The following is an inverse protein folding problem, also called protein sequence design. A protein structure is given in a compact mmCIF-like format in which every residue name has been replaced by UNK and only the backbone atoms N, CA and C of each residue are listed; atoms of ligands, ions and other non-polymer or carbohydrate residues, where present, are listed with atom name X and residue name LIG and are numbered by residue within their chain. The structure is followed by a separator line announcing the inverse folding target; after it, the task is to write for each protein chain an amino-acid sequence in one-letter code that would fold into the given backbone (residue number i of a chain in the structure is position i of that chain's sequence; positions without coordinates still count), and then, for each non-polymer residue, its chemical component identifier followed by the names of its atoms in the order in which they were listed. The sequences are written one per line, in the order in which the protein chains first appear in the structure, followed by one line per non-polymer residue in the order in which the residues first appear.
data_IF_074941417630
#
_entry.id   IF_074941417630
#
_cell.length_a   1.000
_cell.length_b   1.000
_cell.length_c   1.000
_cell.angle_alpha   90.00
_cell.angle_beta   90.00
_cell.angle_gamma   90.00
#
_symmetry.space_group_name_H-M   'P 1'
#
loop_
_entity.id
_entity.type
_entity.pdbx_description
1 polymer ?
#
# COMPACT_ATOMS: atom_id res chain seq x y z
N UNK A 1 19.79 -19.81 -11.05
CA UNK A 1 18.79 -20.75 -11.47
C UNK A 1 17.32 -19.78 -11.82
N UNK A 2 16.66 -20.07 -12.20
CA UNK A 2 15.32 -19.27 -12.51
C UNK A 2 14.04 -19.17 -11.54
N UNK A 3 14.32 -17.94 -11.26
CA UNK A 3 13.25 -17.43 -10.39
C UNK A 3 12.04 -18.11 -10.06
N UNK A 4 11.93 -18.68 -8.83
CA UNK A 4 10.50 -19.45 -8.26
C UNK A 4 9.28 -18.34 -8.63
N UNK A 5 9.53 -16.97 -9.04
CA UNK A 5 7.95 -16.79 -8.67
C UNK A 5 7.21 -16.88 -9.61
N UNK A 6 7.54 -17.09 -10.49
CA UNK A 6 6.73 -17.90 -11.80
C UNK A 6 5.93 -19.57 -11.35
N UNK A 7 7.32 -20.00 -10.38
CA UNK A 7 6.76 -21.21 -9.55
C UNK A 7 5.43 -20.96 -8.36
N UNK A 8 5.65 -19.96 -7.98
CA UNK A 8 4.77 -19.91 -6.77
C UNK A 8 2.73 -19.73 -7.28
N UNK A 9 2.14 -20.76 -6.55
CA UNK A 9 0.65 -20.34 -7.04
C UNK A 9 -0.07 -19.03 -6.56
N UNK A 10 -0.61 -19.06 -7.23
CA UNK A 10 -1.01 -17.09 -8.08
C UNK A 10 -2.22 -17.03 -8.48
N UNK A 11 -3.31 -16.47 -7.74
CA UNK A 11 -4.58 -15.83 -8.59
C UNK A 11 -4.60 -14.59 -9.33
N UNK A 12 -5.44 -15.08 -10.43
CA UNK A 12 -5.11 -13.84 -11.29
C UNK A 12 -6.37 -12.71 -10.94
N UNK A 13 -6.06 -12.07 -9.90
CA UNK A 13 -7.18 -11.23 -9.42
C UNK A 13 -6.81 -9.48 -9.81
N UNK A 14 -5.78 -9.02 -9.82
CA UNK A 14 -5.43 -7.64 -9.76
C UNK A 14 -5.39 -7.55 -11.53
N UNK A 15 -6.19 -6.46 -12.48
CA UNK A 15 -6.13 -5.60 -14.05
C UNK A 15 -4.55 -5.58 -14.23
N UNK A 16 -3.57 -5.90 -14.63
CA UNK A 16 -2.26 -5.94 -15.04
C UNK A 16 -1.86 -5.84 -16.41
N UNK A 17 -0.72 -4.85 -16.94
CA UNK A 17 -0.30 -4.05 -16.15
C UNK A 17 -1.11 -2.64 -15.40
N UNK A 18 -0.66 -2.38 -14.26
CA UNK A 18 -1.15 -1.29 -13.89
C UNK A 18 -0.55 0.02 -14.82
N UNK A 19 -1.38 1.45 -14.63
CA UNK A 19 -0.71 2.28 -15.79
C UNK A 19 0.50 2.90 -14.73
N UNK A 20 1.47 3.43 -15.59
CA UNK A 20 2.94 4.13 -15.46
C UNK A 20 2.82 5.45 -16.07
N UNK A 21 2.62 6.62 -15.40
CA UNK A 21 1.91 7.69 -16.29
C UNK A 21 2.78 8.84 -15.89
N UNK A 22 2.63 9.87 -16.66
CA UNK A 22 3.32 11.08 -16.51
C UNK A 22 2.15 12.37 -15.69
N UNK A 23 2.30 12.60 -14.48
CA UNK A 23 1.60 13.95 -13.67
C UNK A 23 1.97 15.30 -14.23
N UNK A 24 1.82 15.52 -14.85
CA UNK A 24 2.67 16.75 -15.71
C UNK A 24 2.41 17.77 -15.28
N UNK A 25 0.64 18.28 -14.88
CA UNK A 25 0.40 19.28 -13.97
C UNK A 25 0.63 19.41 -12.55
N UNK A 26 1.36 18.17 -11.68
CA UNK A 26 1.66 18.35 -10.60
C UNK A 26 2.95 18.17 -11.08
N UNK A 27 3.85 18.21 -11.89
CA UNK A 27 5.10 18.16 -12.22
C UNK A 27 5.20 19.28 -11.94
N UNK A 28 4.71 20.53 -13.04
CA UNK A 28 4.63 21.86 -12.83
C UNK A 28 4.53 22.13 -11.48
N UNK A 29 3.65 21.69 -10.54
CA UNK A 29 3.28 22.41 -9.32
C UNK A 29 4.07 22.11 -8.69
N UNK A 30 5.06 21.22 -8.40
CA UNK A 30 6.24 20.90 -7.90
C UNK A 30 7.63 21.39 -8.44
N UNK A 31 7.51 22.24 -9.82
CA UNK A 31 9.10 23.07 -9.82
C UNK A 31 9.53 22.33 -10.90
N UNK A 32 8.41 21.66 -12.01
CA UNK A 32 9.13 20.96 -12.99
C UNK A 32 9.70 19.85 -12.81
N UNK A 33 10.02 18.96 -11.38
CA UNK A 33 10.10 17.50 -11.43
C UNK A 33 9.82 16.92 -12.55
N UNK A 34 10.27 16.11 -13.00
CA UNK A 34 9.97 14.57 -13.94
C UNK A 34 9.52 13.25 -12.86
N UNK A 35 8.05 13.62 -12.75
CA UNK A 35 6.98 12.43 -12.06
C UNK A 35 6.06 11.91 -12.50
N UNK A 36 6.41 10.40 -12.50
CA UNK A 36 5.57 9.13 -12.84
C UNK A 36 4.43 9.09 -11.79
N UNK A 37 3.51 8.54 -11.89
CA UNK A 37 2.69 7.90 -10.97
C UNK A 37 2.55 6.29 -11.82
N UNK A 38 3.31 5.12 -10.65
CA UNK A 38 2.70 3.66 -10.96
C UNK A 38 1.36 3.73 -10.39
N UNK A 39 0.45 3.24 -10.75
CA UNK A 39 -1.38 3.23 -10.52
C UNK A 39 -1.91 1.93 -10.06
N UNK A 40 -1.36 1.93 -8.99
CA UNK A 40 -1.35 0.53 -8.35
C UNK A 40 -2.85 0.56 -7.21
N UNK A 41 -3.67 2.15 -7.53
CA UNK A 41 -4.76 2.20 -7.24
C UNK A 41 -6.25 1.60 -8.13
N UNK A 42 -5.35 1.26 -9.56
CA UNK A 42 -6.24 0.77 -10.56
C UNK A 42 -5.90 -0.54 -10.37
N UNK A 43 -5.45 -1.54 -9.67
CA UNK A 43 -5.60 -2.88 -9.44
C UNK A 43 -6.88 -3.54 -9.84
N UNK A 44 -7.81 -2.37 -9.66
CA UNK A 44 -8.76 -3.16 -10.07
C UNK A 44 -10.51 -3.62 -8.95
N UNK A 45 -9.62 -5.34 -8.55
CA UNK A 45 -10.58 -6.25 -7.60
C UNK A 45 -10.36 -5.28 -6.41
N UNK A 46 -12.22 -5.37 -6.01
CA UNK A 46 -11.92 -4.82 -4.86
C UNK A 46 -12.16 -3.51 -4.52
N UNK A 47 -12.36 -3.12 -5.49
CA UNK A 47 -12.21 -1.62 -5.50
C UNK A 47 -10.49 -0.48 -5.20
N UNK A 48 -9.59 -1.98 -5.61
CA UNK A 48 -7.90 -1.63 -6.13
C UNK A 48 -7.08 -2.03 -4.71
N UNK A 49 -5.65 -0.79 -5.38
CA UNK A 49 -4.71 -0.60 -4.20
C UNK A 49 -3.68 -1.70 -4.01
N UNK A 50 -2.81 -1.77 -3.32
CA UNK A 50 -1.65 -2.67 -3.83
C UNK A 50 -1.95 -3.78 -3.09
N UNK A 51 -3.08 -4.11 -2.40
CA UNK A 51 -3.02 -5.24 -1.08
C UNK A 51 -3.93 -6.80 -2.44
N UNK A 52 -4.29 -6.29 -3.35
CA UNK A 52 -4.19 -7.47 -4.32
C UNK A 52 -3.27 -8.10 -4.42
N UNK A 53 -1.94 -7.46 -5.14
CA UNK A 53 -0.81 -8.16 -5.71
C UNK A 53 -0.66 -8.87 -4.72
N UNK A 54 -0.47 -8.78 -3.38
CA UNK A 54 0.19 -9.49 -2.33
C UNK A 54 -1.12 -11.06 -1.80
N UNK A 55 -2.26 -10.06 -2.25
CA UNK A 55 -3.49 -11.50 -1.94
C UNK A 55 -3.62 -12.33 -2.97
N UNK A 56 -3.00 -12.30 -4.47
CA UNK A 56 -2.81 -13.23 -5.25
C UNK A 56 -2.13 -14.36 -4.62
N UNK A 57 -1.23 -14.11 -4.25
CA UNK A 57 0.11 -15.56 -3.61
C UNK A 57 -0.89 -15.98 -2.46
N UNK A 58 -1.22 -15.23 -1.45
CA UNK A 58 -1.53 -15.72 0.19
C UNK A 58 -2.96 -16.79 -0.12
N UNK A 59 -3.95 -15.71 -0.81
CA UNK A 59 -5.02 -16.60 -1.04
C UNK A 59 -4.57 -17.78 -2.13
N UNK A 60 -3.94 -18.18 -3.16
CA UNK A 60 -3.44 -19.07 -3.57
C UNK A 60 -3.14 -20.35 -2.50
N UNK A 61 -2.20 -19.77 -1.85
CA UNK A 61 -1.58 -20.63 -0.60
C UNK A 61 -2.89 -21.35 0.46
N UNK A 62 -3.47 -20.24 0.43
CA UNK A 62 -5.43 -20.78 1.39
C UNK A 62 -6.03 -21.75 0.70
N UNK A 63 -6.31 -21.66 -1.05
CA UNK A 63 -6.57 -22.56 -1.10
C UNK A 63 -6.16 -23.95 -1.28
N UNK A 64 -4.18 -23.93 -1.58
CA UNK A 64 -3.70 -25.14 -1.75
C UNK A 64 -3.81 -25.83 0.06
N UNK A 65 -3.95 -25.10 0.66
CA UNK A 65 -3.92 -25.38 2.18
C UNK A 65 -5.41 -25.82 2.53
N UNK A 66 -6.42 -26.13 1.71
CA UNK A 66 -7.95 -26.40 1.62
C UNK A 66 -8.75 -25.16 2.84
N UNK A 67 -8.74 -23.92 3.36
CA UNK A 67 -9.12 -23.40 3.87
C UNK A 67 -10.38 -22.77 3.77
N UNK A 68 -11.17 -23.01 4.76
CA UNK A 68 -12.62 -22.51 4.47
C UNK A 68 -13.11 -21.02 4.90
N UNK A 69 -11.88 -20.78 5.48
CA UNK A 69 -12.02 -19.15 5.58
C UNK A 69 -10.90 -18.56 5.56
N UNK A 70 -10.34 -16.99 5.40
CA UNK A 70 -9.61 -15.96 5.80
C UNK A 70 -9.97 -15.02 6.75
N UNK A 71 -8.79 -15.16 7.74
CA UNK A 71 -8.79 -14.22 9.07
C UNK A 71 -7.83 -13.83 9.08
N UNK A 72 -7.87 -12.24 9.17
CA UNK A 72 -6.84 -11.02 9.47
C UNK A 72 -7.53 -9.97 9.86
N UNK A 73 -6.65 -8.99 10.45
CA UNK A 73 -7.24 -8.06 11.34
C UNK A 73 -6.64 -6.43 10.81
N UNK A 74 -7.13 -5.21 11.50
CA UNK A 74 -6.59 -3.93 10.58
C UNK A 74 -7.55 -3.16 11.63
N UNK A 75 -7.48 -1.72 11.06
CA UNK A 75 -8.44 -0.38 11.64
C UNK A 75 -9.99 -1.04 10.81
N UNK A 76 -11.10 -0.74 11.18
CA UNK A 76 -12.30 -0.68 10.20
C UNK A 76 -12.13 -0.11 8.85
N UNK A 77 -11.42 0.92 8.94
CA UNK A 77 -11.00 1.40 7.51
C UNK A 77 -9.82 1.03 7.25
N UNK A 78 -9.23 0.03 7.53
CA UNK A 78 -8.24 -1.06 6.60
C UNK A 78 -8.45 -1.15 5.31
N UNK A 79 -7.62 -0.50 4.15
CA UNK A 79 -7.87 -1.18 3.21
C UNK A 79 -7.18 -2.89 3.08
N UNK A 80 -6.42 -2.94 3.75
CA UNK A 80 -6.03 -4.62 3.69
C UNK A 80 -7.25 -5.42 4.45
N UNK A 81 -7.71 -5.02 5.20
CA UNK A 81 -9.33 -5.95 5.98
C UNK A 81 -10.16 -5.65 4.49
N UNK A 82 -10.58 -4.56 4.10
CA UNK A 82 -11.38 -4.85 3.18
C UNK A 82 -10.97 -5.63 1.76
N UNK A 83 -10.11 -5.94 1.18
CA UNK A 83 -9.23 -6.41 0.05
C UNK A 83 -9.42 -7.81 0.59
N UNK A 84 -9.00 -8.40 1.62
CA UNK A 84 -8.99 -9.51 2.48
C UNK A 84 -10.17 -10.60 2.28
N UNK A 85 -11.27 -9.40 2.66
CA UNK A 85 -12.71 -9.72 2.61
C UNK A 85 -13.30 -9.71 1.33
N UNK A 86 -13.17 -9.07 0.22
CA UNK A 86 -13.51 -8.89 -0.75
C UNK A 86 -12.88 -10.44 -1.56
N UNK A 87 -11.34 -11.22 -1.66
CA UNK A 87 -11.03 -11.79 -1.77
C UNK A 87 -11.71 -13.32 -0.95
N UNK A 88 -12.10 -13.36 0.25
CA UNK A 88 -12.46 -14.33 0.64
C UNK A 88 -14.05 -14.30 0.53
N UNK A 89 -14.55 -14.25 -0.35
CA UNK A 89 -16.42 -13.47 -0.76
C UNK A 89 -16.43 -13.89 -2.40
N UNK A 90 -15.22 -13.60 -2.74
CA UNK A 90 -14.81 -13.91 -4.68
C UNK A 90 -14.16 -15.43 -4.38
N UNK A 91 -13.79 -16.16 -3.28
CA UNK A 91 -13.44 -17.37 -3.39
C UNK A 91 -14.53 -18.33 -2.79
N UNK A 92 -15.84 -17.51 -1.84
CA UNK A 92 -16.91 -18.24 -1.72
C UNK A 92 -16.06 -18.96 0.34
N UNK A 93 -15.44 -18.65 0.61
CA UNK A 93 -14.78 -18.75 2.26
C UNK A 93 -15.37 -17.94 3.06
N UNK A 94 -15.54 -18.18 4.28
CA UNK A 94 -15.78 -17.51 4.92
C UNK A 94 -14.38 -15.83 5.18
N UNK A 95 -14.69 -14.73 5.58
CA UNK A 95 -14.25 -13.57 5.89
C UNK A 95 -14.29 -13.44 7.29
N UNK A 96 -13.52 -13.31 8.28
CA UNK A 96 -13.38 -12.86 9.41
C UNK A 96 -12.20 -11.80 9.75
N UNK A 97 -12.30 -10.54 9.81
CA UNK A 97 -12.16 -9.43 10.29
C UNK A 97 -11.89 -9.09 11.84
N UNK A 98 -10.56 -8.97 12.47
CA UNK A 98 -10.73 -8.75 13.66
C UNK A 98 -10.12 -7.21 14.22
N UNK A 99 -10.67 -6.27 14.72
CA UNK A 99 -10.81 -4.79 14.68
C UNK A 99 -10.43 -4.54 16.12
N UNK A 100 -9.76 -3.77 16.29
CA UNK A 100 -9.31 -2.94 17.79
C UNK A 100 -10.75 -2.18 18.40
N UNK A 101 -10.80 -1.51 19.30
CA UNK A 101 -12.04 -0.88 19.94
C UNK A 101 -13.37 -1.73 20.00
N UNK A 102 -15.03 -0.35 19.81
CA UNK A 102 -16.01 -1.12 19.51
C UNK A 102 -16.67 -0.51 18.13
N UNK A 103 -17.29 -1.07 17.55
CA UNK A 103 -17.95 -1.03 16.19
C UNK A 103 -18.04 0.58 15.84
N UNK A 104 -17.52 1.64 14.51
CA UNK A 104 -17.78 2.37 14.38
C UNK A 104 -19.50 3.48 14.33
N UNK A 105 -19.42 4.22 15.05
CA UNK A 105 -20.99 4.85 14.69
C UNK A 105 -21.57 5.20 13.39
N UNK A 106 -20.42 5.79 12.52
CA UNK A 106 -20.85 5.80 10.80
C UNK A 106 -20.17 4.04 10.16
N UNK A 107 -21.32 3.90 9.01
CA UNK A 107 -20.91 3.24 8.61
C UNK A 107 -20.48 3.44 6.85
N UNK A 108 -19.29 3.97 6.09
CA UNK A 108 -19.22 4.45 5.41
C UNK A 108 -17.40 4.17 5.41
N UNK A 109 -17.17 4.13 4.12
CA UNK A 109 -15.16 3.57 3.49
C UNK A 109 -15.15 2.00 3.53
N UNK A 110 -14.34 1.39 4.26
CA UNK A 110 -14.15 0.13 4.15
C UNK A 110 -14.95 -0.44 4.54
N UNK A 111 -15.06 0.35 5.92
CA UNK A 111 -15.83 -0.82 7.04
C UNK A 111 -17.29 -0.70 6.42
N UNK A 112 -18.21 -0.01 5.36
CA UNK A 112 -19.46 -0.52 4.96
C UNK A 112 -18.80 -1.59 3.50
N UNK A 113 -17.93 -1.34 3.17
CA UNK A 113 -17.39 -2.80 2.31
C UNK A 113 -17.47 -3.90 2.78
N UNK A 114 -16.51 -4.06 3.62
CA UNK A 114 -16.71 -5.40 4.69
C UNK A 114 -18.31 -5.68 5.00
N UNK A 115 -19.05 -5.28 5.91
CA UNK A 115 -20.67 -5.05 5.97
C UNK A 115 -20.94 -5.69 4.76
N UNK A 116 -20.64 -5.14 3.41
CA UNK A 116 -21.81 -5.95 2.06
C UNK A 116 -21.14 -6.70 1.63
N UNK A 117 -19.56 -6.84 2.16
CA UNK A 117 -19.22 -8.38 1.73
C UNK A 117 -19.57 -9.54 2.67
N UNK A 118 -20.41 -9.26 3.41
CA UNK A 118 -20.72 -10.07 4.59
C UNK A 118 -19.16 -11.10 5.37
N UNK A 119 -18.37 -9.76 5.60
CA UNK A 119 -17.78 -10.43 6.71
C UNK A 119 -18.19 -10.48 8.20
N UNK A 120 -17.72 -11.22 8.90
CA UNK A 120 -17.62 -11.60 10.61
C UNK A 120 -17.01 -10.73 11.09
N UNK A 121 -17.35 -9.72 11.52
CA UNK A 121 -15.86 -8.75 12.00
C UNK A 121 -16.43 -8.78 13.48
N UNK A 122 -14.97 -8.98 14.27
CA UNK A 122 -14.77 -9.00 15.74
C UNK A 122 -13.92 -8.30 16.42
N UNK A 123 -14.94 -7.37 17.04
CA UNK A 123 -14.61 -6.45 18.13
C UNK A 123 -13.72 -6.61 19.09
N UNK A 124 -12.82 -6.20 19.47
CA UNK A 124 -11.73 -6.35 20.88
C UNK A 124 -11.61 -5.74 21.81
N UNK A 125 -12.78 -4.86 21.61
CA UNK A 125 -12.91 -3.49 22.47
C UNK A 125 -11.73 -3.50 23.45
N UNK A 126 -10.75 -3.34 22.46
CA UNK A 126 -9.20 -2.86 23.21
C UNK A 126 -8.55 -1.98 22.01
N UNK A 127 -8.80 -0.51 22.33
CA UNK A 127 -8.34 0.12 21.31
C UNK A 127 -6.80 -0.34 20.86
N UNK A 128 -6.14 -0.64 22.05
CA UNK A 128 -4.37 -0.25 21.56
C UNK A 128 -4.11 -1.58 20.74
N UNK A 129 -3.54 -0.99 19.33
CA UNK A 129 -3.49 -2.24 18.36
C UNK A 129 -2.53 -3.29 18.74
N UNK A 130 -1.25 -2.33 19.49
CA UNK A 130 -0.22 -3.17 20.00
C UNK A 130 -0.82 -4.97 20.27
N UNK A 131 -2.22 -5.28 20.33
CA UNK A 131 -2.30 -6.31 21.38
C UNK A 131 -3.51 -7.37 19.90
N UNK A 132 -3.57 -6.48 18.94
CA UNK A 132 -4.40 -6.80 17.47
C UNK A 132 -4.02 -8.62 17.14
N UNK A 133 -2.45 -8.43 16.61
CA UNK A 133 -2.07 -9.61 16.46
C UNK A 133 -2.51 -10.94 17.59
N UNK A 134 -2.56 -10.38 18.51
CA UNK A 134 -2.42 -11.59 19.86
C UNK A 134 -3.76 -12.02 19.39
N UNK A 135 -4.72 -11.09 19.56
CA UNK A 135 -6.45 -10.86 19.15
C UNK A 135 -6.39 -12.43 18.16
N UNK A 136 -5.87 -11.45 16.76
CA UNK A 136 -5.91 -11.80 15.40
C UNK A 136 -5.79 -13.69 15.88
N UNK A 137 -5.00 -14.37 16.33
CA UNK A 137 -4.15 -15.74 16.50
C UNK A 137 -5.16 -16.54 17.26
N UNK A 138 -5.72 -15.91 19.33
CA UNK A 138 -7.10 -16.36 19.40
C UNK A 138 -8.22 -16.27 18.80
N UNK A 139 -8.43 -15.44 18.05
CA UNK A 139 -9.81 -15.62 16.93
C UNK A 139 -9.37 -16.73 16.01
N UNK A 140 -8.09 -17.44 15.27
CA UNK A 140 -7.87 -18.07 14.20
C UNK A 140 -8.17 -19.51 15.36
N UNK A 141 -7.39 -19.62 16.70
CA UNK A 141 -7.28 -20.85 17.59
C UNK A 141 -8.96 -21.06 17.91
N UNK A 142 -10.01 -20.14 18.30
CA UNK A 142 -11.26 -20.20 18.34
C UNK A 142 -12.15 -20.62 17.41
N UNK A 143 -11.65 -20.24 16.28
CA UNK A 143 -12.59 -21.05 14.74
C UNK A 143 -12.12 -22.35 14.26
N UNK A 144 -11.13 -22.53 14.57
CA UNK A 144 -10.18 -24.24 15.11
C UNK A 144 -11.03 -25.08 15.90
N UNK A 145 -11.25 -24.41 17.19
CA UNK A 145 -11.47 -25.59 17.86
C UNK A 145 -13.12 -25.59 17.64
N UNK A 146 -13.93 -24.30 17.05
CA UNK A 146 -15.39 -24.99 16.32
C UNK A 146 -15.46 -25.59 15.03
N UNK A 147 -14.07 -26.20 14.80
CA UNK A 147 -13.96 -27.05 13.42
C UNK A 147 -14.01 -26.59 12.28
N UNK A 148 -13.52 -25.09 12.14
CA UNK A 148 -12.84 -24.28 11.31
C UNK A 148 -11.54 -24.77 10.34
N UNK A 149 -11.34 -24.35 9.30
CA UNK A 149 -9.84 -24.61 8.92
C UNK A 149 -9.68 -23.12 8.12
N UNK A 150 -9.09 -22.19 9.11
CA UNK A 150 -8.78 -20.35 8.88
C UNK A 150 -7.62 -20.39 8.69
N UNK A 151 -7.49 -19.75 7.38
CA UNK A 151 -6.25 -19.77 7.28
C UNK A 151 -5.75 -17.96 7.44
N UNK A 152 -4.72 -17.84 8.30
CA UNK A 152 -4.14 -17.00 9.21
C UNK A 152 -3.47 -15.62 7.94
N UNK A 153 -3.95 -14.47 7.92
CA UNK A 153 -3.38 -13.81 7.17
C UNK A 153 -2.99 -12.37 8.20
N UNK A 154 -1.59 -12.24 8.35
CA UNK A 154 -1.09 -11.23 9.10
C UNK A 154 -1.38 -10.00 8.54
N UNK A 155 -1.43 -9.21 9.93
CA UNK A 155 -2.19 -7.47 9.10
C UNK A 155 -1.38 -6.99 7.78
N UNK A 156 -1.65 -6.23 6.88
CA UNK A 156 -1.08 -6.16 6.09
C UNK A 156 -0.24 -6.82 4.52
N UNK A 157 -0.56 -8.37 4.86
CA UNK A 157 0.05 -9.41 4.35
C UNK A 157 1.74 -9.82 4.72
N UNK A 158 2.00 -8.99 6.09
CA UNK A 158 2.96 -9.09 6.27
C UNK A 158 3.97 -10.86 6.08
N UNK A 159 4.41 -11.07 4.94
CA UNK A 159 5.22 -12.89 5.06
C UNK A 159 6.09 -12.20 3.57
N UNK A 160 7.00 -13.46 3.13
CA UNK A 160 7.18 -13.54 1.85
C UNK A 160 6.72 -13.64 1.02
N UNK A 161 5.68 -14.89 0.98
CA UNK A 161 4.95 -14.82 0.05
C UNK A 161 4.12 -13.57 -0.09
N UNK A 162 3.56 -12.56 0.43
CA UNK A 162 2.74 -11.53 0.35
C UNK A 162 3.97 -10.43 -0.19
N UNK A 163 5.36 -10.81 -0.05
CA UNK A 163 6.24 -9.45 -1.02
C UNK A 163 6.26 -10.44 -2.49
N UNK A 164 5.83 -11.56 -2.68
CA UNK A 164 6.27 -11.98 -3.74
C UNK A 164 5.20 -10.75 -5.05
N UNK A 165 4.00 -10.51 -4.29
CA UNK A 165 2.96 -9.54 -5.31
C UNK A 165 3.97 -8.49 -5.54
N UNK A 166 5.00 -7.71 -5.22
CA UNK A 166 5.66 -6.54 -5.44
C UNK A 166 6.93 -6.98 -5.66
N UNK A 167 7.49 -7.81 -5.67
CA UNK A 167 8.93 -8.92 -6.59
C UNK A 167 8.12 -8.72 -8.03
N UNK A 168 6.70 -9.33 -8.38
CA UNK A 168 6.36 -9.06 -9.75
C UNK A 168 6.31 -8.24 -10.19
N UNK A 169 5.59 -6.85 -9.72
CA UNK A 169 5.08 -5.47 -9.71
C UNK A 169 6.44 -4.81 -9.89
N UNK A 170 7.68 -5.19 -9.30
CA UNK A 170 9.14 -4.50 -9.64
C UNK A 170 9.55 -5.30 -11.23
N UNK A 171 9.29 -6.40 -11.65
CA UNK A 171 9.44 -7.40 -13.19
C UNK A 171 8.61 -6.05 -14.04
N UNK A 172 7.38 -6.21 -13.67
CA UNK A 172 6.70 -5.34 -14.06
C UNK A 172 6.67 -3.86 -14.65
N UNK A 173 7.17 -3.18 -13.24
CA UNK A 173 7.83 -1.71 -13.58
C UNK A 173 9.04 -1.84 -14.69
N UNK A 174 10.10 -2.94 -14.57
CA UNK A 174 11.25 -3.14 -14.74
C UNK A 174 10.64 -2.81 -16.78
N UNK A 175 9.80 -3.14 -17.22
CA UNK A 175 9.12 -4.06 -18.31
C UNK A 175 8.99 -2.31 -19.23
N UNK A 176 7.94 -1.85 -18.19
CA UNK A 176 7.26 -0.55 -18.57
C UNK A 176 8.20 0.51 -18.55
N UNK A 177 9.64 0.35 -17.77
CA UNK A 177 10.57 1.55 -18.12
C UNK A 177 11.55 1.38 -19.40
N UNK A 178 11.36 0.21 -19.64
CA UNK A 178 12.44 0.00 -20.97
C UNK A 178 11.64 0.03 -22.31
N UNK A 179 9.85 0.03 -22.01
CA UNK A 179 9.10 0.11 -23.15
C UNK A 179 9.12 1.60 -23.52
N UNK A 180 9.14 2.58 -22.52
CA UNK A 180 9.03 3.99 -22.43
C UNK A 180 10.51 4.59 -22.67
N UNK A 181 11.25 4.08 -22.51
CA UNK A 181 12.84 4.65 -22.42
C UNK A 181 12.92 5.67 -21.54
N UNK A 182 12.54 4.94 -19.90
CA UNK A 182 12.79 6.10 -18.62
C UNK A 182 13.73 4.88 -18.05
N UNK A 183 14.85 5.88 -17.26
CA UNK A 183 15.20 5.59 -16.35
C UNK A 183 15.49 6.23 -14.86
N UNK A 184 14.70 5.54 -14.00
CA UNK A 184 14.33 6.38 -13.21
C UNK A 184 15.45 6.62 -11.77
N UNK A 185 15.43 7.53 -11.03
CA UNK A 185 16.41 7.72 -10.48
C UNK A 185 15.96 7.18 -8.80
N UNK A 186 14.54 7.44 -8.80
CA UNK A 186 13.91 7.10 -7.18
C UNK A 186 12.48 6.96 -7.55
N UNK A 187 12.04 5.46 -6.66
CA UNK A 187 10.52 4.89 -6.34
C UNK A 187 10.29 5.69 -4.72
N UNK A 188 8.95 6.54 -4.71
CA UNK A 188 8.63 6.91 -3.60
C UNK A 188 7.31 6.10 -3.24
N UNK A 189 7.19 5.00 -2.08
CA UNK A 189 5.94 4.99 -1.35
C UNK A 189 5.59 5.15 -0.27
N UNK A 190 4.29 5.03 0.50
CA UNK A 190 4.21 5.13 1.49
C UNK A 190 4.72 3.73 2.00
N UNK A 191 4.98 3.08 3.55
CA UNK A 191 5.41 2.13 4.23
C UNK A 191 4.46 2.15 5.31
N UNK A 192 3.66 1.05 5.66
CA UNK A 192 3.12 1.06 6.54
C UNK A 192 3.93 -0.21 7.15
N UNK A 193 3.55 -1.39 6.84
CA UNK A 193 3.88 -2.82 7.18
C UNK A 193 5.21 -3.60 6.71
N UNK A 194 5.40 -2.75 5.42
CA UNK A 194 6.76 -3.25 4.98
C UNK A 194 6.44 -3.73 3.70
N UNK A 195 5.77 -4.43 3.31
CA UNK A 195 5.45 -5.56 2.65
C UNK A 195 5.79 -5.30 0.97
N UNK A 196 5.48 -3.72 0.54
CA UNK A 196 5.20 -3.19 -0.51
C UNK A 196 6.80 -3.34 -0.92
N UNK A 197 7.66 -2.42 -0.20
CA UNK A 197 8.87 -1.55 0.08
C UNK A 197 9.55 -3.09 -0.19
N UNK A 198 9.92 -4.23 0.58
CA UNK A 198 10.27 -5.37 0.85
C UNK A 198 10.37 -5.98 -0.47
N UNK A 199 8.92 -6.15 -0.88
CA UNK A 199 8.87 -6.79 -2.30
C UNK A 199 9.72 -5.81 -3.53
N UNK A 200 9.69 -4.64 -3.72
CA UNK A 200 10.37 -3.74 -4.58
C UNK A 200 11.90 -4.04 -4.62
N UNK A 201 12.09 -3.82 -3.64
CA UNK A 201 13.52 -3.57 -3.36
C UNK A 201 14.26 -5.48 -3.51
N UNK A 202 13.40 -6.36 -3.34
CA UNK A 202 13.87 -7.99 -3.56
C UNK A 202 13.63 -7.31 -5.18
N UNK A 203 12.87 -7.12 -5.79
CA UNK A 203 12.36 -7.40 -7.20
C UNK A 203 13.56 -6.16 -8.05
N UNK A 204 13.97 -4.94 -7.62
CA UNK A 204 14.57 -4.06 -8.41
C UNK A 204 16.41 -4.48 -8.26
N UNK A 205 16.47 -5.06 -6.83
CA UNK A 205 17.90 -5.63 -6.88
C UNK A 205 17.96 -7.45 -7.74
N UNK A 206 17.03 -7.96 -7.67
CA UNK A 206 17.13 -9.29 -9.14
C UNK A 206 16.80 -8.64 -10.38
N UNK A 207 16.25 -7.49 -10.72
CA UNK A 207 16.11 -6.85 -11.97
C UNK A 207 17.20 -5.77 -12.47
N UNK A 208 18.54 -6.05 -11.25
CA UNK A 208 19.49 -5.08 -11.63
C UNK A 208 19.21 -3.45 -12.08
N UNK A 209 18.06 -2.98 -11.67
CA UNK A 209 17.58 -1.70 -11.80
C UNK A 209 17.99 -0.94 -10.14
N UNK A 210 18.92 0.40 -11.37
CA UNK A 210 19.48 0.91 -10.35
C UNK A 210 18.69 2.42 -9.90
N UNK A 211 17.67 2.06 -8.95
CA UNK A 211 16.88 2.80 -8.69
C UNK A 211 16.11 2.86 -6.63
N UNK A 212 16.63 3.88 -6.47
CA UNK A 212 16.67 4.52 -4.77
C UNK A 212 14.96 3.74 -4.69
N UNK A 213 14.68 2.99 -3.81
CA UNK A 213 13.16 3.00 -3.36
C UNK A 213 12.96 3.85 -1.77
N UNK A 214 12.30 4.69 -1.86
CA UNK A 214 11.60 5.32 -0.47
C UNK A 214 10.34 5.26 -0.31
N UNK A 215 10.34 4.80 1.12
CA UNK A 215 9.61 4.29 2.31
C UNK A 215 9.06 6.06 3.14
N UNK A 216 8.04 6.35 2.90
CA UNK A 216 7.37 7.41 3.96
C UNK A 216 6.35 6.49 4.84
N UNK A 217 7.01 6.42 6.03
CA UNK A 217 6.06 5.48 7.00
C UNK A 217 5.25 6.65 7.54
N UNK A 218 3.92 6.03 7.55
CA UNK A 218 3.16 6.44 8.18
C UNK A 218 2.29 5.95 9.63
N UNK A 219 3.42 4.99 10.57
CA UNK A 219 2.91 4.35 11.56
C UNK A 219 3.91 3.56 12.73
N UNK A 220 5.36 3.98 12.12
CA UNK A 220 6.54 3.35 12.61
C UNK A 220 7.57 4.01 12.36
N UNK A 221 8.48 4.18 13.57
CA UNK A 221 10.17 4.76 13.58
C UNK A 221 10.44 4.00 12.33
N UNK A 222 11.72 5.14 11.72
CA UNK A 222 12.49 4.73 10.17
C UNK A 222 13.31 3.56 10.91
N UNK A 223 13.80 3.25 12.13
CA UNK A 223 14.71 2.03 12.55
C UNK A 223 13.59 0.88 12.30
N UNK A 224 12.61 1.16 13.36
CA UNK A 224 11.74 -0.13 13.13
C UNK A 224 11.39 -0.57 11.74
N UNK A 225 10.48 0.37 10.97
CA UNK A 225 10.52 -0.25 9.65
C UNK A 225 12.12 -1.00 8.62
N UNK A 226 13.11 -0.49 8.82
CA UNK A 226 14.20 -0.96 8.09
C UNK A 226 14.31 -2.43 8.52
N UNK A 227 13.93 -2.60 10.18
CA UNK A 227 14.18 -3.63 10.65
C UNK A 227 13.14 -4.91 10.32
N UNK A 228 11.92 -4.17 9.83
CA UNK A 228 10.95 -5.07 9.38
C UNK A 228 11.24 -5.47 8.09
N UNK A 229 11.62 -4.42 7.59
CA UNK A 229 12.04 -4.65 5.64
C UNK A 229 12.98 -5.35 5.40
N UNK A 230 14.12 -5.72 6.26
CA UNK A 230 14.88 -5.74 6.62
C UNK A 230 15.34 -7.29 6.61
N UNK A 231 14.39 -7.70 7.24
CA UNK A 231 14.11 -9.49 7.66
C UNK A 231 12.96 -9.84 6.56
N UNK A 232 12.13 -9.10 6.05
CA UNK A 232 11.47 -9.19 4.89
C UNK A 232 12.01 -9.66 3.83
N UNK A 233 12.76 -8.71 3.04
CA UNK A 233 13.87 -9.16 1.81
C UNK A 233 14.69 -10.09 1.72
N UNK A 234 15.17 -10.69 3.22
CA UNK A 234 15.92 -11.90 3.32
C UNK A 234 15.32 -12.93 3.01
N UNK A 235 14.10 -13.23 3.62
CA UNK A 235 13.19 -14.26 3.79
C UNK A 235 12.33 -14.30 2.34
N UNK A 236 12.16 -12.71 1.99
CA UNK A 236 12.12 -13.18 0.27
C UNK A 236 12.68 -13.64 -0.55
N UNK A 237 14.15 -13.21 -0.76
CA UNK A 237 14.85 -13.62 -1.37
C UNK A 237 15.01 -15.73 -1.40
N UNK A 238 15.25 -15.89 -0.04
CA UNK A 238 14.94 -17.00 0.41
C UNK A 238 14.19 -18.13 -0.24
N UNK A 239 12.91 -18.03 -0.41
CA UNK A 239 11.81 -18.26 -0.40
C UNK A 239 11.69 -18.60 -2.37
N UNK A 240 12.61 -17.58 -2.81
CA UNK A 240 12.39 -16.95 -4.35
C UNK A 240 13.66 -17.93 -4.55
N UNK A 241 14.70 -18.38 -3.98
CA UNK A 241 15.92 -18.97 -4.10
C UNK A 241 16.97 -17.91 -5.01
N UNK A 242 17.06 -16.49 -4.55
CA UNK A 242 17.70 -15.21 -4.82
C UNK A 242 18.31 -15.55 -4.05
N UNK A 243 19.92 -15.34 -4.78
CA UNK A 243 21.26 -14.93 -4.21
C UNK A 243 21.60 -13.54 -3.98
N UNK A 244 21.05 -12.51 -3.41
CA UNK A 244 20.79 -11.14 -3.23
C UNK A 244 20.63 -10.62 -1.31
N UNK A 245 21.64 -10.44 -1.60
CA UNK A 245 21.75 -9.14 -0.30
C UNK A 245 21.35 -7.75 -0.37
N UNK A 246 20.53 -7.73 0.57
CA UNK A 246 19.83 -6.46 0.96
C UNK A 246 20.04 -6.10 2.18
N UNK A 247 20.88 -4.50 2.56
CA UNK A 247 21.28 -4.55 3.82
C UNK A 247 20.36 -3.24 4.48
N UNK A 248 20.38 -2.98 5.65
CA UNK A 248 20.22 -1.49 6.02
C UNK A 248 20.12 -0.77 5.23
N UNK A 249 21.34 -0.07 4.67
CA UNK A 249 21.91 0.74 3.77
C UNK A 249 20.79 0.80 2.42
N UNK A 250 20.50 -0.15 1.98
CA UNK A 250 19.29 -0.04 1.08
C UNK A 250 18.10 0.25 1.71
N UNK A 251 17.87 0.04 2.81
CA UNK A 251 16.71 0.62 2.95
C UNK A 251 16.04 2.29 3.21
N UNK A 252 15.56 2.36 2.64
CA UNK A 252 15.38 4.10 2.89
C UNK A 252 13.96 4.38 3.49
N UNK A 253 14.05 4.79 4.12
CA UNK A 253 12.70 5.01 5.09
C UNK A 253 12.86 6.47 5.76
N UNK A 254 11.66 7.35 5.46
CA UNK A 254 11.31 8.81 6.35
C UNK A 254 9.91 9.00 7.23
N UNK A 255 10.49 9.15 8.64
CA UNK A 255 9.57 9.37 9.71
C UNK A 255 9.02 10.56 9.94
N UNK A 256 9.10 11.62 9.46
CA UNK A 256 9.12 13.17 9.77
C UNK A 256 7.80 13.49 9.34
N UNK A 257 6.89 12.42 8.35
CA UNK A 257 5.78 13.20 8.06
C UNK A 257 4.22 12.45 8.48
N UNK A 258 4.87 11.33 9.48
CA UNK A 258 3.54 10.62 10.32
C UNK A 258 2.31 11.47 10.73
N UNK A 259 3.02 12.87 11.43
CA UNK A 259 2.06 13.70 12.07
C UNK A 259 1.37 13.33 13.34
N UNK A 260 0.37 13.60 13.68
CA UNK A 260 -0.42 13.06 15.08
C UNK A 260 -0.40 11.48 15.12
N UNK A 261 0.00 10.59 14.15
CA UNK A 261 0.16 9.31 14.01
C UNK A 261 -0.76 8.50 12.91
N UNK A 262 -0.59 6.81 13.47
CA UNK A 262 -1.69 6.06 12.23
C UNK A 262 -3.28 6.56 12.34
N UNK A 263 -4.00 6.43 11.21
CA UNK A 263 -5.27 6.65 10.90
C UNK A 263 -5.52 7.89 11.41
N UNK A 264 -5.05 8.99 11.45
CA UNK A 264 -5.19 10.37 11.82
C UNK A 264 -4.54 11.18 11.03
N UNK A 265 -5.46 11.57 9.76
CA UNK A 265 -4.89 12.63 8.85
C UNK A 265 -3.48 13.95 9.61
N UNK A 266 -2.77 14.33 8.58
CA UNK A 266 -2.02 15.03 8.86
C UNK A 266 -2.28 16.70 8.13
N UNK A 267 -2.53 17.89 8.54
CA UNK A 267 -2.20 18.83 7.70
C UNK A 267 -1.72 18.71 5.95
N UNK A 268 -0.65 18.27 6.23
CA UNK A 268 0.12 18.61 4.65
C UNK A 268 -0.11 17.24 3.93
N UNK A 269 -0.33 16.27 4.66
CA UNK A 269 -1.06 15.11 3.52
C UNK A 269 -2.90 15.70 2.76
N UNK A 270 -3.62 16.26 3.83
CA UNK A 270 -4.85 17.13 3.35
C UNK A 270 -4.57 18.35 2.06
N UNK A 271 -3.55 18.47 2.35
CA UNK A 271 -2.85 19.70 1.39
C UNK A 271 -2.38 18.83 -0.23
N UNK A 272 -1.95 17.73 0.12
CA UNK A 272 -1.36 16.79 -0.60
C UNK A 272 -2.66 16.40 -1.91
N UNK A 273 -3.30 15.71 -0.81
CA UNK A 273 -4.54 15.23 -1.55
C UNK A 273 -5.40 16.32 -2.28
N UNK A 274 -5.63 17.41 -1.79
CA UNK A 274 -6.20 18.80 -2.67
C UNK A 274 -5.76 18.68 -3.94
N UNK A 275 -4.30 18.91 -3.26
CA UNK A 275 -3.47 19.51 -4.66
C UNK A 275 -3.07 18.66 -5.94
N UNK A 276 -3.30 17.27 -5.72
CA UNK A 276 -3.31 15.88 -7.02
C UNK A 276 -4.40 15.91 -7.34
N UNK A 277 -5.36 15.95 -5.94
CA UNK A 277 -6.76 16.21 -6.83
C UNK A 277 -7.45 17.01 -8.27
N UNK A 278 -6.46 18.47 -7.67
CA UNK A 278 -6.95 19.63 -8.46
C UNK A 278 -5.57 20.08 -9.62
N UNK A 279 -4.87 19.63 -9.87
CA UNK A 279 -3.89 19.48 -10.72
C UNK A 279 -4.37 18.03 -11.74
N UNK A 280 -4.24 16.94 -11.34
CA UNK A 280 -4.37 15.60 -11.98
C UNK A 280 -5.64 15.00 -12.03
N UNK A 281 -6.78 15.19 -11.11
CA UNK A 281 -7.79 14.12 -10.67
C UNK A 281 -7.87 12.98 -10.38
N UNK A 282 -6.96 12.73 -9.89
CA UNK A 282 -6.73 11.75 -8.82
C UNK A 282 -6.82 11.92 -7.57
N UNK A 283 -7.03 10.87 -6.88
CA UNK A 283 -7.61 10.50 -5.48
C UNK A 283 -6.42 9.91 -4.70
N UNK A 284 -6.08 10.90 -4.04
CA UNK A 284 -5.01 10.13 -2.66
C UNK A 284 -6.21 9.83 -1.20
N UNK A 285 -5.52 8.95 -0.65
CA UNK A 285 -6.12 8.79 0.77
C UNK A 285 -5.11 9.91 1.78
N UNK A 286 -6.17 9.52 3.22
CA UNK A 286 -5.46 11.03 4.34
C UNK A 286 -4.52 9.72 4.58
N UNK A 287 -4.66 8.66 4.65
CA UNK A 287 -3.66 8.06 5.84
C UNK A 287 -2.63 7.20 5.37
N UNK A 288 -2.27 7.27 4.01
CA UNK A 288 -0.85 6.48 3.32
C UNK A 288 -0.72 7.68 2.28
N UNK A 289 -1.43 7.97 1.12
CA UNK A 289 -0.77 8.13 0.24
C UNK A 289 -0.69 9.91 -0.15
N UNK A 290 -1.66 10.35 0.77
CA UNK A 290 -1.46 11.92 0.95
C UNK A 290 -0.03 12.05 2.04
N UNK A 291 0.64 11.67 2.99
CA UNK A 291 1.10 11.39 3.64
C UNK A 291 2.76 11.57 2.57
N UNK A 292 2.70 10.63 1.65
CA UNK A 292 3.84 9.82 1.26
C UNK A 292 3.70 11.16 0.27
N UNK A 293 2.94 11.66 -0.44
CA UNK A 293 3.18 13.09 -1.74
C UNK A 293 3.59 13.97 -0.45
N UNK A 294 2.89 14.34 0.59
CA UNK A 294 3.35 15.07 1.58
C UNK A 294 4.91 15.58 1.77
N UNK A 295 5.18 14.25 2.00
CA UNK A 295 6.34 13.51 1.98
C UNK A 295 7.50 14.24 0.48
N UNK A 296 7.23 13.67 -0.25
CA UNK A 296 7.93 13.96 -1.76
C UNK A 296 7.74 15.42 -1.77
N UNK A 297 6.54 16.38 -1.76
CA UNK A 297 6.47 17.64 -2.18
C UNK A 297 7.57 18.28 -1.15
N UNK A 298 7.45 17.62 0.36
CA UNK A 298 8.66 18.81 1.49
C UNK A 298 10.19 18.20 0.75
N UNK A 299 10.12 17.05 0.23
CA UNK A 299 11.80 16.76 0.41
C UNK A 299 12.05 17.18 -1.48
N UNK A 300 11.25 17.12 -2.15
CA UNK A 300 11.44 18.43 -3.39
C UNK A 300 12.27 20.17 -3.25
N UNK A 301 11.16 20.64 -2.33
CA UNK A 301 11.16 21.86 -1.64
C UNK A 301 12.57 22.00 -0.85
N UNK A 302 12.59 21.57 -0.25
CA UNK A 302 14.05 21.39 0.78
C UNK A 302 15.46 20.84 -0.20
N UNK A 303 15.33 20.49 -1.94
CA UNK A 303 15.83 20.45 -2.27
C UNK A 303 16.43 18.70 -2.51
N UNK A 304 16.31 18.24 -1.09
CA UNK A 304 16.91 16.66 -1.14
C UNK A 304 16.39 15.86 -1.83
N UNK A 305 15.42 16.04 -3.04
CA UNK A 305 15.27 15.63 -4.36
C UNK A 305 15.61 16.78 -5.26
N UNK A 306 16.35 16.75 -6.10
CA UNK A 306 16.57 17.71 -7.01
C UNK A 306 15.60 17.58 -8.19
N UNK A 307 15.25 18.41 -8.85
CA UNK A 307 14.41 18.50 -10.32
C UNK A 307 15.04 18.35 -11.58
N UNK A 308 16.44 17.83 -11.41
CA UNK A 308 16.71 17.07 -12.81
C UNK A 308 16.68 15.14 -12.63
N UNK A 309 15.91 15.00 -11.47
CA UNK A 309 15.39 13.68 -11.13
C UNK A 309 14.44 13.38 -11.34
N UNK A 310 14.43 12.12 -11.74
CA UNK A 310 13.16 11.24 -12.46
C UNK A 310 12.81 10.07 -11.27
N UNK A 311 11.36 10.95 -10.55
CA UNK A 311 10.47 10.35 -9.69
C UNK A 311 9.37 9.62 -10.33
N UNK A 312 9.35 8.28 -9.23
CA UNK A 312 8.00 7.33 -9.58
C UNK A 312 7.33 7.33 -8.23
N UNK A 313 6.34 7.85 -8.19
CA UNK A 313 5.21 7.85 -7.11
C UNK A 313 4.60 6.66 -7.40
N UNK A 314 4.45 5.84 -5.95
CA UNK A 314 3.66 4.67 -6.23
C UNK A 314 2.41 4.65 -6.18
N UNK A 315 1.12 4.89 -6.25
CA UNK A 315 0.20 5.02 -5.80
C UNK A 315 -0.48 3.92 -5.15
N UNK A 316 -1.00 3.81 -4.01
CA UNK A 316 -0.92 2.11 -3.74
C UNK A 316 -2.54 1.98 -3.62
N UNK A 317 -3.22 3.15 -3.92
CA UNK A 317 -4.68 3.09 -3.80
C UNK A 317 -5.23 3.40 -2.34
N UNK A 318 -6.25 3.43 -1.61
CA UNK A 318 -6.70 3.79 -0.42
C UNK A 318 -7.98 4.53 -0.50
N UNK A 319 -8.67 4.83 -2.33
CA UNK A 319 -9.44 5.96 -2.38
C UNK A 319 -11.21 5.69 -1.38
N UNK A 320 -11.26 4.47 -0.98
CA UNK A 320 -12.37 4.53 -0.35
C UNK A 320 -12.65 4.95 1.26
N UNK A 321 -11.16 5.55 1.53
CA UNK A 321 -11.15 5.94 3.08
C UNK A 321 -11.44 7.36 2.41
N UNK A 322 -11.23 8.08 1.48
CA UNK A 322 -11.40 9.43 1.68
C UNK A 322 -12.74 9.98 2.21
N UNK A 323 -14.19 9.12 1.87
CA UNK A 323 -15.44 9.09 2.44
C UNK A 323 -15.64 9.14 4.09
N UNK A 324 -14.94 8.27 4.72
CA UNK A 324 -14.36 8.35 6.39
C UNK A 324 -14.01 9.27 6.42
N UNK A 325 -13.38 9.96 5.91
CA UNK A 325 -12.39 11.43 6.53
C UNK A 325 -13.35 13.10 5.75
N UNK A 326 -14.56 12.57 5.54
CA UNK A 326 -14.89 13.65 5.04
C UNK A 326 -14.69 15.02 4.80
N UNK A 327 -15.06 15.18 6.41
CA UNK A 327 -15.11 16.07 7.26
C UNK A 327 -13.52 17.08 7.38
N UNK A 328 -12.49 16.11 7.55
CA UNK A 328 -11.28 16.39 7.86
C UNK A 328 -10.67 17.23 6.73
N UNK A 329 -11.48 16.66 5.23
CA UNK A 329 -10.82 16.40 3.61
C UNK A 329 -11.39 17.83 3.06
N UNK A 330 -12.65 18.37 3.30
CA UNK A 330 -13.39 19.21 3.69
C UNK A 330 -13.36 21.14 3.95
N UNK A 331 -13.00 20.63 5.61
CA UNK A 331 -12.08 21.79 6.64
C UNK A 331 -11.54 22.45 6.17
N UNK A 332 -11.98 23.53 5.59
CA UNK A 332 -12.04 24.85 4.87
C UNK A 332 -10.19 25.57 5.62
N UNK A 333 -9.06 25.67 4.78
CA UNK A 333 -8.65 26.58 5.21
C UNK A 333 -8.74 27.62 4.32
N UNK A 334 -9.36 28.85 4.45
CA UNK A 334 -9.94 29.98 4.01
C UNK A 334 -8.69 31.11 3.56
N UNK A 335 -7.70 30.46 2.98
CA UNK A 335 -6.66 31.00 2.51
C UNK A 335 -5.77 30.93 1.10
N UNK A 336 -6.50 30.06 0.12
CA UNK A 336 -5.80 29.53 -1.00
C UNK A 336 -6.92 29.34 -2.17
N UNK A 337 -7.85 30.65 -2.81
CA UNK A 337 -8.94 30.88 -3.81
C UNK A 337 -7.94 31.60 -4.47
N UNK A 338 -6.94 30.72 -5.34
CA UNK A 338 -6.45 30.96 -6.55
C UNK A 338 -4.93 30.35 -6.98
N UNK A 339 -5.49 29.58 -7.88
CA UNK A 339 -4.50 28.69 -8.79
C UNK A 339 -5.16 28.75 -9.98
N UNK A 340 -6.10 28.67 -10.71
CA UNK A 340 -6.12 28.09 -12.11
C UNK A 340 -5.29 28.68 -12.69
N UNK A 341 -4.42 27.44 -12.58
CA UNK A 341 -2.87 27.65 -13.60
C UNK A 341 -3.52 27.35 -15.02
N UNK A 342 -3.60 28.07 -15.85
CA UNK A 342 -4.09 27.59 -17.37
C UNK A 342 -2.50 27.55 -17.79
N UNK A 343 -1.80 26.24 -18.47
CA UNK A 343 -0.91 25.96 -19.11
C UNK A 343 -1.52 26.73 -20.51
N UNK A 344 -0.57 27.04 -21.65
CA UNK A 344 -0.37 26.72 -22.97
C UNK A 344 -0.23 25.35 -23.83
N UNK A 345 -1.74 25.43 -23.84
CA UNK A 345 -1.57 23.86 -24.72
C UNK A 345 -1.34 22.56 -24.68
N UNK A 346 -2.27 22.10 -23.90
CA UNK A 346 -2.68 20.64 -24.27
C UNK A 346 -3.51 20.06 -25.53
N UNK A 347 -3.10 19.73 -26.36
CA UNK A 347 -3.60 18.83 -27.12
C UNK A 347 -4.14 17.58 -27.17
#
# INVERSE_FOLDING_TARGET
MNPDLASLPRLELAKLPTPLEPVRRLSHALGGLDLWFKRDDLTGFGLGGNKVRSLEYLAADAIGQESDMLVTGGSPESNHVRTTMAVAAYLGLKGVAVLPSTQPAETQGNFLLDKLLNAKLVFTGDPDRKYLDKHISHEVERLRSLGGKPYMIKRGGVSPLGCAGYVAAAVEICSQLKELNIDPDILLCATGCGVTQAGLLVGFKWMELNCKVYGITVSRTRNECIAYIEQLTKETAEILGLDLTITSDDILVIDEYIGDGYSIPSPEGIESIRLVARTEGIFLDPIYTGKAIAGLTDLVKKGNISSDKTVIFLHTGGSPSIFSYASAITASNDSANSLFIKLPGVK
#
